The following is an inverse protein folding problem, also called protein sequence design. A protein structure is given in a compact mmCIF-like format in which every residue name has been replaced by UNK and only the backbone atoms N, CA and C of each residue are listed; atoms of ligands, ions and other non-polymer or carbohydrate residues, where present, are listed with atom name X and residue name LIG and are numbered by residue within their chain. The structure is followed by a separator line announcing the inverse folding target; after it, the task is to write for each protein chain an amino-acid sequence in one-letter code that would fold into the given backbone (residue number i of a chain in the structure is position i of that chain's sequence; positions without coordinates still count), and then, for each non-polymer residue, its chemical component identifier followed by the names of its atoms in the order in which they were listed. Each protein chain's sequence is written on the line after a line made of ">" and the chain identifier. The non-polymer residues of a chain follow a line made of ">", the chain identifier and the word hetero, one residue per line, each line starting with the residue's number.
data_IF_866808943746
#
_entry.id   IF_866808943746
#
_cell.length_a   1.000
_cell.length_b   1.000
_cell.length_c   1.000
_cell.angle_alpha   90.00
_cell.angle_beta   90.00
_cell.angle_gamma   90.00
#
_symmetry.space_group_name_H-M   'P 1'
#
loop_
_entity.id
_entity.type
_entity.pdbx_description
1 polymer ?
#
# COMPACT_ATOMS: atom_id res chain seq x y z
N UNK A 1 -23.19 20.07 -24.64
CA UNK A 1 -21.91 19.40 -23.89
C UNK A 1 -20.54 19.71 -24.40
N UNK A 2 -19.73 20.57 -23.35
CA UNK A 2 -18.52 20.28 -23.64
C UNK A 2 -17.37 18.99 -24.81
N UNK A 3 -16.97 19.38 -25.38
CA UNK A 3 -16.14 17.95 -25.77
C UNK A 3 -15.41 17.84 -24.96
N UNK A 4 -15.43 16.34 -24.36
CA UNK A 4 -14.00 15.86 -23.82
C UNK A 4 -13.02 15.84 -24.53
N UNK A 5 -11.94 16.14 -24.06
CA UNK A 5 -10.52 16.31 -24.66
C UNK A 5 -10.21 14.62 -25.00
N UNK A 6 -9.96 14.41 -25.91
CA UNK A 6 -9.14 13.36 -26.23
C UNK A 6 -8.43 13.02 -25.25
N UNK A 7 -6.95 13.87 -25.36
CA UNK A 7 -5.66 13.76 -24.92
C UNK A 7 -6.27 13.62 -23.22
N UNK A 8 -7.27 14.14 -22.70
CA UNK A 8 -7.52 13.91 -21.19
C UNK A 8 -8.23 12.62 -20.77
N UNK A 9 -8.39 11.98 -22.02
CA UNK A 9 -9.39 10.78 -21.87
C UNK A 9 -8.27 9.69 -21.64
N UNK A 10 -6.87 10.10 -22.75
CA UNK A 10 -6.35 8.78 -22.74
C UNK A 10 -5.50 9.17 -21.41
N UNK A 11 -5.23 10.26 -21.03
CA UNK A 11 -4.39 10.25 -19.36
C UNK A 11 -5.56 9.61 -18.54
N UNK A 12 -6.45 9.64 -18.00
CA UNK A 12 -7.15 9.04 -17.53
C UNK A 12 -7.00 7.45 -17.49
N UNK A 13 -7.00 6.82 -18.33
CA UNK A 13 -6.68 5.51 -19.13
C UNK A 13 -5.84 5.15 -19.05
N UNK A 14 -4.67 5.88 -18.84
CA UNK A 14 -3.45 5.29 -18.87
C UNK A 14 -2.96 5.37 -16.65
N UNK A 15 -3.84 6.40 -16.40
CA UNK A 15 -3.40 6.40 -15.10
C UNK A 15 -4.13 5.11 -14.15
N UNK A 16 -5.53 4.98 -14.38
CA UNK A 16 -6.73 4.07 -14.47
C UNK A 16 -5.67 2.90 -14.70
N UNK A 17 -5.27 2.06 -15.81
CA UNK A 17 -4.00 0.98 -15.80
C UNK A 17 -2.76 1.02 -15.15
N UNK A 18 -2.08 1.87 -15.18
CA UNK A 18 -0.87 1.67 -14.09
C UNK A 18 -1.64 1.35 -12.74
N UNK A 19 -2.69 2.18 -12.17
CA UNK A 19 -3.39 2.27 -11.02
C UNK A 19 -3.91 0.67 -10.87
N UNK A 20 -4.44 -0.19 -11.62
CA UNK A 20 -4.78 -1.53 -11.76
C UNK A 20 -4.08 -2.80 -11.82
N UNK A 21 -2.91 -2.15 -12.60
CA UNK A 21 -1.30 -3.18 -12.43
C UNK A 21 -0.83 -2.73 -11.12
N UNK A 22 -1.01 -1.56 -10.53
CA UNK A 22 -0.46 -1.98 -9.17
C UNK A 22 -1.41 -2.54 -7.93
N UNK A 23 -2.42 -2.97 -8.49
CA UNK A 23 -3.86 -3.82 -7.49
C UNK A 23 -4.84 -2.81 -7.14
N UNK A 24 -4.94 -1.67 -7.40
CA UNK A 24 -6.21 -1.34 -7.24
C UNK A 24 -7.57 -1.27 -7.60
N UNK A 25 -8.13 -1.45 -6.71
CA UNK A 25 -9.66 -1.93 -7.02
C UNK A 25 -10.70 -0.94 -7.28
N UNK A 26 -11.80 -1.28 -7.85
CA UNK A 26 -12.36 -0.52 -9.03
C UNK A 26 -12.94 0.64 -8.12
N UNK A 27 -13.67 0.76 -6.71
CA UNK A 27 -13.69 1.98 -6.05
C UNK A 27 -12.70 2.65 -6.07
N UNK A 28 -11.70 2.52 -6.01
CA UNK A 28 -9.89 3.46 -6.01
C UNK A 28 -10.08 4.17 -6.99
N UNK A 29 -10.13 3.25 -8.18
CA UNK A 29 -10.65 4.09 -9.17
C UNK A 29 -11.42 4.95 -9.61
N UNK A 30 -12.45 5.05 -9.20
CA UNK A 30 -13.60 5.84 -9.33
C UNK A 30 -13.86 6.72 -8.73
N UNK A 31 -12.66 6.88 -7.52
CA UNK A 31 -12.12 8.13 -6.84
C UNK A 31 -11.42 8.49 -7.38
N UNK A 32 -10.38 8.69 -8.11
CA UNK A 32 -9.21 8.69 -8.82
C UNK A 32 -9.01 8.94 -10.15
N UNK A 33 -10.27 8.84 -11.00
CA UNK A 33 -10.35 9.38 -12.51
C UNK A 33 -12.26 10.01 -12.92
N UNK A 34 -12.45 10.27 -13.46
CA UNK A 34 -12.98 10.64 -14.46
C UNK A 34 -14.13 9.77 -15.22
N UNK A 35 -13.45 8.27 -15.59
CA UNK A 35 -13.99 7.35 -16.06
C UNK A 35 -15.11 6.25 -15.85
N UNK A 36 -16.55 6.33 -16.07
CA UNK A 36 -17.40 5.28 -15.83
C UNK A 36 -17.25 3.71 -15.34
N UNK A 37 -18.15 4.23 -14.37
CA UNK A 37 -17.68 2.44 -13.75
C UNK A 37 -17.76 1.29 -15.06
N UNK A 38 -18.43 1.41 -16.00
CA UNK A 38 -18.53 0.34 -17.23
C UNK A 38 -17.36 0.46 -17.75
N UNK A 39 -16.85 1.25 -17.58
CA UNK A 39 -15.28 1.33 -18.53
C UNK A 39 -14.30 0.85 -17.62
N UNK A 40 -14.30 1.13 -16.61
CA UNK A 40 -13.18 1.00 -15.62
C UNK A 40 -13.25 -0.54 -15.48
N UNK A 41 -14.87 -1.10 -15.58
CA UNK A 41 -14.70 -2.37 -15.29
C UNK A 41 -14.34 -3.33 -16.43
N UNK A 42 -14.43 -2.72 -17.78
CA UNK A 42 -13.37 -3.74 -18.67
C UNK A 42 -12.61 -3.28 -18.88
N UNK A 43 -11.96 -2.20 -18.66
CA UNK A 43 -10.34 -1.97 -18.77
C UNK A 43 -9.83 -2.93 -17.63
N UNK A 44 -10.29 -3.25 -16.49
CA UNK A 44 -9.65 -3.72 -15.53
C UNK A 44 -9.43 -5.20 -16.00
N UNK A 45 -10.77 -6.21 -16.54
CA UNK A 45 -10.56 -7.22 -17.46
C UNK A 45 -10.24 -7.56 -18.25
N UNK A 46 -9.73 -6.78 -19.18
CA UNK A 46 -8.54 -6.52 -20.48
C UNK A 46 -7.11 -6.43 -19.45
N UNK A 47 -6.82 -5.86 -18.75
CA UNK A 47 -5.40 -6.30 -17.67
C UNK A 47 -5.49 -7.36 -16.85
N UNK A 48 -6.19 -7.40 -15.99
CA UNK A 48 -6.34 -8.63 -15.65
C UNK A 48 -6.46 -10.02 -15.64
N UNK A 49 -7.74 -9.99 -17.00
CA UNK A 49 -7.97 -11.43 -17.67
C UNK A 49 -9.15 -12.03 -16.28
N UNK A 50 -9.82 -11.28 -15.28
CA UNK A 50 -10.63 -11.67 -14.62
C UNK A 50 -11.38 -9.95 -14.11
N UNK A 51 -12.58 -10.86 -13.00
CA UNK A 51 -13.13 -9.43 -12.42
C UNK A 51 -12.72 -8.73 -11.40
N UNK A 52 -13.32 -7.40 -11.42
CA UNK A 52 -12.92 -6.73 -10.22
C UNK A 52 -12.97 -7.50 -8.85
N UNK A 53 -12.42 -7.86 -7.64
CA UNK A 53 -13.01 -8.15 -6.61
C UNK A 53 -14.22 -7.39 -6.04
N UNK A 54 -14.86 -8.02 -5.41
CA UNK A 54 -16.06 -7.32 -4.77
C UNK A 54 -16.13 -6.92 -2.88
N UNK A 55 -16.67 -6.11 -2.81
CA UNK A 55 -16.46 -6.09 -1.57
C UNK A 55 -16.03 -4.35 -0.99
N UNK A 56 -16.09 -4.13 -0.26
CA UNK A 56 -16.01 -2.57 0.72
C UNK A 56 -14.52 -2.58 0.70
N UNK A 57 -14.55 -0.93 0.60
CA UNK A 57 -12.80 -0.77 0.71
C UNK A 57 -12.54 -0.82 2.85
N UNK A 58 -11.38 -0.76 2.98
CA UNK A 58 -11.32 -1.07 4.22
C UNK A 58 -11.68 0.27 5.18
N UNK A 59 -12.54 0.24 6.26
CA UNK A 59 -12.64 1.58 6.85
C UNK A 59 -12.40 1.88 8.12
N UNK A 60 -11.47 0.65 8.79
CA UNK A 60 -11.03 1.08 10.15
C UNK A 60 -9.16 1.34 10.05
N UNK A 61 -8.81 2.03 10.66
CA UNK A 61 -7.48 2.73 10.96
C UNK A 61 -6.67 1.53 11.75
N UNK A 62 -7.32 0.67 12.52
CA UNK A 62 -7.13 -0.07 13.00
C UNK A 62 -5.96 -0.85 12.59
N UNK A 63 -5.77 -1.43 11.38
CA UNK A 63 -5.04 -2.73 10.37
C UNK A 63 -3.85 -1.87 10.27
N UNK A 64 -3.70 -0.68 10.42
CA UNK A 64 -2.34 0.02 10.46
C UNK A 64 -1.70 -0.15 11.86
N UNK A 65 -2.25 -0.27 12.41
CA UNK A 65 -1.53 -0.19 13.94
C UNK A 65 -1.16 -1.33 14.17
N UNK A 66 -1.55 -2.25 13.78
CA UNK A 66 -0.94 -3.75 14.21
C UNK A 66 0.46 -3.83 13.52
N UNK A 67 1.00 -4.55 14.57
CA UNK A 67 3.07 -4.91 14.21
C UNK A 67 3.28 -4.73 12.54
N UNK A 68 3.30 -5.62 11.79
CA UNK A 68 3.74 -5.77 10.95
C UNK A 68 3.18 -4.39 9.52
N UNK A 69 1.80 -4.70 9.73
CA UNK A 69 1.18 -3.36 8.65
C UNK A 69 1.71 -1.98 9.37
N UNK A 70 1.84 -1.87 10.11
CA UNK A 70 2.17 -0.31 10.84
C UNK A 70 3.63 -0.09 10.14
N UNK A 71 4.96 -0.99 10.00
CA UNK A 71 5.87 -1.04 9.84
C UNK A 71 6.04 -0.74 7.77
N UNK A 72 5.17 -2.09 7.62
CA UNK A 72 5.01 -1.21 6.10
C UNK A 72 4.19 -0.35 5.80
N UNK A 73 3.32 0.51 6.32
CA UNK A 73 2.52 1.51 5.92
C UNK A 73 3.36 2.56 6.15
N UNK A 74 4.04 2.65 7.63
CA UNK A 74 5.21 4.03 8.03
C UNK A 74 6.46 3.70 6.94
N UNK A 75 6.32 2.91 6.09
CA UNK A 75 7.72 2.89 5.20
C UNK A 75 7.16 3.71 3.90
N UNK A 76 6.04 3.09 3.45
CA UNK A 76 5.31 3.67 2.56
C UNK A 76 4.81 5.09 3.08
N UNK A 77 4.36 5.75 3.71
CA UNK A 77 3.98 7.04 3.73
C UNK A 77 5.00 7.98 3.95
N UNK A 78 6.28 7.85 4.75
CA UNK A 78 7.13 8.52 4.50
C UNK A 78 7.66 8.63 3.32
N UNK A 79 7.99 7.93 2.52
CA UNK A 79 8.00 7.68 0.58
C UNK A 79 7.28 8.68 0.22
N UNK A 80 5.45 8.34 0.51
CA UNK A 80 4.62 8.99 -0.23
C UNK A 80 5.02 10.68 0.22
N UNK A 81 4.95 10.86 1.46
CA UNK A 81 5.17 12.47 1.91
C UNK A 81 6.31 13.12 1.72
N UNK A 82 7.25 12.34 1.30
CA UNK A 82 8.44 13.14 0.79
C UNK A 82 8.19 13.50 -0.27
N UNK A 83 7.80 12.89 -1.70
CA UNK A 83 7.37 12.53 -3.09
C UNK A 83 6.01 13.91 -2.76
N UNK A 84 5.70 13.67 -2.93
CA UNK A 84 4.38 14.66 -2.32
C UNK A 84 4.50 15.90 -1.89
N UNK A 85 5.87 16.19 -1.41
CA UNK A 85 6.41 17.05 -0.86
C UNK A 85 7.36 18.40 -1.21
N UNK A 86 8.32 17.28 -1.53
CA UNK A 86 9.43 17.87 -2.70
C UNK A 86 9.21 16.98 -3.80
N UNK A 87 8.47 16.64 -5.06
CA UNK A 87 8.60 16.73 -5.88
C UNK A 87 7.39 17.25 -7.01
N UNK A 88 7.38 16.82 -7.81
CA UNK A 88 6.20 17.41 -8.69
C UNK A 88 5.36 16.38 -9.08
N UNK A 89 5.19 15.60 -8.41
CA UNK A 89 4.27 14.32 -8.42
C UNK A 89 3.56 14.57 -7.46
N UNK A 90 2.53 14.36 -7.98
CA UNK A 90 0.75 15.08 -6.94
C UNK A 90 -0.32 14.19 -6.53
N UNK A 91 -0.83 13.99 -5.85
CA UNK A 91 -1.86 12.65 -5.88
C UNK A 91 -1.52 11.84 -6.07
N UNK A 92 -2.55 11.07 -7.21
CA UNK A 92 -2.43 9.80 -7.52
C UNK A 92 -0.92 9.96 -8.25
N UNK A 93 0.03 10.28 -8.89
CA UNK A 93 0.94 9.76 -9.02
C UNK A 93 1.78 9.90 -8.30
N UNK A 94 1.88 10.44 -7.31
CA UNK A 94 3.08 10.68 -6.35
C UNK A 94 2.74 9.23 -5.44
N UNK A 95 1.50 8.79 -5.56
CA UNK A 95 0.83 7.83 -4.81
C UNK A 95 1.32 6.63 -5.38
N UNK A 96 1.30 6.65 -6.73
CA UNK A 96 2.12 5.11 -7.73
C UNK A 96 3.12 4.97 -7.59
N UNK A 97 3.96 5.92 -7.51
CA UNK A 97 5.39 6.12 -7.50
C UNK A 97 6.04 5.98 -6.00
N UNK A 98 4.97 6.55 -5.34
CA UNK A 98 6.02 5.84 -3.38
C UNK A 98 5.33 4.41 -3.55
N UNK A 99 4.31 3.52 -4.00
CA UNK A 99 4.09 2.42 -3.88
C UNK A 99 4.93 1.63 -4.52
N UNK A 100 5.83 1.82 -6.36
CA UNK A 100 6.22 0.89 -6.56
C UNK A 100 7.85 0.95 -5.51
N UNK A 101 8.37 2.18 -5.02
CA UNK A 101 9.18 2.19 -4.29
C UNK A 101 9.20 1.66 -3.07
N UNK A 102 7.84 1.28 -2.24
CA UNK A 102 7.68 0.57 -1.34
C UNK A 102 7.91 -0.64 -1.51
N UNK A 103 7.03 -0.97 -2.96
CA UNK A 103 7.53 -2.49 -3.78
C UNK A 103 8.57 -3.29 -3.24
N UNK A 104 9.21 -2.42 -3.96
CA UNK A 104 11.00 -2.48 -3.99
C UNK A 104 12.00 -2.80 -3.11
N UNK A 105 11.65 -1.60 -1.75
CA UNK A 105 12.32 -1.49 -0.97
C UNK A 105 11.91 -2.87 0.18
N UNK A 106 10.43 -3.06 -0.05
CA UNK A 106 9.82 -4.19 0.76
C UNK A 106 10.27 -5.60 0.62
N UNK A 107 10.65 -5.87 -1.01
CA UNK A 107 11.12 -7.07 -1.31
C UNK A 107 12.68 -7.55 -1.42
N UNK A 108 13.43 -6.08 -1.21
CA UNK A 108 14.93 -6.09 -1.03
C UNK A 108 15.31 -7.14 -0.27
N UNK A 109 16.40 -8.20 -0.49
CA UNK A 109 16.33 -9.09 0.67
C UNK A 109 15.64 -10.26 0.42
N UNK A 110 14.44 -10.59 -0.34
CA UNK A 110 13.69 -11.68 -0.80
C UNK A 110 14.31 -12.25 -1.81
N UNK A 111 14.05 -13.62 -1.47
CA UNK A 111 14.47 -14.54 -3.06
C UNK A 111 13.91 -14.42 -4.24
N UNK A 112 14.02 -14.52 -5.36
CA UNK A 112 13.13 -14.34 -6.47
C UNK A 112 11.37 -15.19 -6.61
N UNK A 113 11.84 -16.88 -5.25
CA UNK A 113 10.66 -17.51 -5.39
C UNK A 113 9.42 -17.32 -4.51
N UNK A 114 10.30 -16.39 -3.02
CA UNK A 114 9.17 -15.99 -2.31
C UNK A 114 8.04 -14.43 -2.81
N UNK A 115 7.71 -15.12 -4.17
CA UNK A 115 6.43 -13.98 -4.58
C UNK A 115 4.93 -13.88 -3.93
N UNK A 116 5.42 -13.63 -2.73
CA UNK A 116 3.90 -13.39 -1.45
C UNK A 116 3.78 -11.81 -1.91
N UNK A 117 2.01 -11.68 -2.06
CA UNK A 117 1.63 -10.35 -1.92
C UNK A 117 2.21 -9.52 -0.69
N UNK A 118 2.42 -8.04 -1.22
CA UNK A 118 2.44 -7.27 -0.54
C UNK A 118 2.25 -6.55 1.23
N UNK A 119 2.57 -6.95 2.26
CA UNK A 119 1.34 -6.83 3.07
C UNK A 119 0.61 -5.43 2.90
N UNK A 120 1.45 -3.99 2.76
CA UNK A 120 0.58 -3.53 2.09
C UNK A 120 0.21 -3.34 0.43
N UNK A 121 -1.32 -3.67 0.64
CA UNK A 121 -1.61 -3.62 -1.06
C UNK A 121 -2.08 -2.44 -1.24
N UNK A 122 -2.27 -1.98 -2.74
CA UNK A 122 -2.29 -0.41 -3.13
C UNK A 122 -3.74 -0.13 -2.66
N UNK A 123 -4.52 -0.82 -2.44
CA UNK A 123 -5.91 -0.24 -2.05
C UNK A 123 -5.25 0.62 -0.91
N UNK A 124 -4.79 -0.36 -0.02
CA UNK A 124 -4.84 -0.09 1.55
C UNK A 124 -3.81 1.49 1.58
N UNK A 125 -2.43 1.19 0.99
CA UNK A 125 -1.77 2.73 0.78
C UNK A 125 -2.47 3.58 0.47
N UNK A 126 -3.76 3.80 -0.86
CA UNK A 126 -4.08 4.83 -1.10
C UNK A 126 -5.15 4.86 0.64
N UNK A 127 -5.91 4.12 1.26
CA UNK A 127 -6.77 4.29 2.20
C UNK A 127 -5.95 5.02 3.44
N UNK A 128 -4.51 4.79 3.40
CA UNK A 128 -3.65 5.13 4.22
C UNK A 128 -3.34 6.64 4.25
N UNK A 129 -3.39 7.32 2.74
CA UNK A 129 -3.30 8.45 2.29
C UNK A 129 -4.51 9.33 2.86
N UNK A 130 -5.90 8.42 2.53
CA UNK A 130 -7.28 9.32 2.74
C UNK A 130 -7.28 9.54 4.28
N UNK A 131 -6.73 8.42 5.20
CA UNK A 131 -6.97 9.00 6.50
C UNK A 131 -6.24 9.71 7.25
N UNK A 132 -4.40 9.98 6.50
CA UNK A 132 -3.70 11.42 6.60
C UNK A 132 -4.07 12.48 6.35
N UNK A 133 -4.93 12.48 4.85
CA UNK A 133 -6.09 14.18 5.02
C UNK A 133 -7.06 13.59 5.49
N UNK A 134 -7.72 13.20 6.07
CA UNK A 134 -8.82 13.25 7.22
C UNK A 134 -8.63 13.53 8.82
N UNK A 135 -7.19 13.61 9.07
CA UNK A 135 -6.92 13.82 9.83
C UNK A 135 -6.55 12.87 11.56
N UNK A 136 -7.22 11.54 10.56
CA UNK A 136 -7.27 10.70 11.81
C UNK A 136 -5.95 9.27 12.14
N UNK A 137 -5.09 10.30 11.37
CA UNK A 137 -3.44 9.08 11.43
C UNK A 137 -2.74 10.45 11.10
N UNK A 138 -1.59 10.20 12.04
CA UNK A 138 -0.21 11.07 12.19
C UNK A 138 0.97 10.53 11.85
N UNK A 139 2.09 10.68 11.80
CA UNK A 139 3.53 10.07 12.05
C UNK A 139 3.84 10.90 13.20
N UNK A 140 4.36 9.81 14.06
CA UNK A 140 5.15 9.46 15.40
C UNK A 140 6.31 9.27 15.44
N UNK A 141 7.59 10.32 16.22
CA UNK A 141 8.98 9.73 16.13
C UNK A 141 9.19 9.10 17.15
N UNK A 142 9.78 7.56 16.65
CA UNK A 142 10.28 6.70 18.04
C UNK A 142 11.71 7.13 18.80
N UNK A 143 11.45 7.26 20.16
CA UNK A 143 12.24 7.98 21.29
C UNK A 143 13.62 6.83 21.41
N UNK A 144 13.49 5.58 20.60
CA UNK A 144 14.72 4.58 20.35
C UNK A 144 15.33 4.83 18.99
N UNK A 145 14.60 4.71 17.85
CA UNK A 145 15.65 4.66 16.88
C UNK A 145 14.92 5.57 15.64
N UNK A 146 14.56 7.16 16.31
CA UNK A 146 13.94 8.33 15.65
C UNK A 146 13.16 8.25 14.42
N UNK A 147 13.18 7.20 14.18
CA UNK A 147 12.28 6.33 12.88
C UNK A 147 10.62 7.27 13.46
N UNK A 148 9.73 7.59 11.57
CA UNK A 148 8.33 7.92 11.69
C UNK A 148 7.79 6.97 11.55
N UNK A 149 6.72 6.74 12.27
CA UNK A 149 6.20 5.89 12.03
C UNK A 149 4.39 5.75 12.86
N UNK A 150 3.38 5.42 11.80
CA UNK A 150 1.74 5.80 11.54
C UNK A 150 1.35 5.94 13.22
N UNK A 151 0.87 6.46 13.65
CA UNK A 151 0.14 6.41 14.84
C UNK A 151 -0.92 6.94 14.84
N UNK A 152 -2.38 7.25 15.70
CA UNK A 152 -3.61 8.09 15.88
C UNK A 152 -3.35 9.09 16.08
N UNK A 153 -4.34 9.75 15.45
CA UNK A 153 -3.97 11.61 15.67
C UNK A 153 -4.33 11.83 16.88
N UNK A 154 -3.34 12.62 17.46
CA UNK A 154 -3.43 13.02 18.77
C UNK A 154 -2.95 12.31 19.52
N UNK A 155 -2.58 10.80 19.50
CA UNK A 155 -1.64 9.98 20.39
C UNK A 155 -0.42 11.11 20.72
N UNK A 156 0.05 10.60 22.18
CA UNK A 156 0.86 11.36 23.02
C UNK A 156 1.87 10.77 22.03
N UNK A 157 3.16 11.87 21.55
CA UNK A 157 4.39 11.85 21.20
C UNK A 157 5.26 11.47 21.89
N UNK A 158 5.16 11.90 23.47
CA UNK A 158 6.71 11.94 24.37
C UNK A 158 7.52 10.57 24.28
N UNK A 159 6.32 9.15 24.46
CA UNK A 159 7.13 8.07 24.67
C UNK A 159 6.94 7.18 23.75
N UNK A 160 6.52 8.02 22.42
CA UNK A 160 6.14 6.74 21.53
C UNK A 160 7.18 5.96 21.37
N UNK A 161 7.10 4.74 21.25
CA UNK A 161 7.77 3.38 21.11
C UNK A 161 7.88 2.53 19.79
N UNK A 162 8.28 2.51 18.19
CA UNK A 162 7.45 1.89 17.48
C UNK A 162 7.68 0.33 17.36
N UNK A 163 6.98 -0.02 16.36
CA UNK A 163 6.63 -1.79 16.54
C UNK A 163 8.01 -2.78 16.00
N UNK A 164 8.75 -1.73 15.48
CA UNK A 164 10.45 -2.38 15.37
C UNK A 164 10.89 -2.80 17.01
N UNK A 165 11.15 -1.32 17.38
CA UNK A 165 11.77 -1.26 18.71
C UNK A 165 10.49 -1.73 19.94
N UNK A 166 9.68 -2.14 19.88
CA UNK A 166 9.00 -2.62 20.81
C UNK A 166 8.07 -3.55 19.78
N UNK A 167 8.84 -4.86 19.42
CA UNK A 167 7.83 -6.27 18.44
C UNK A 167 6.98 -7.12 19.99
N UNK A 168 5.74 -6.97 19.13
CA UNK A 168 4.91 -8.38 20.41
C UNK A 168 5.66 -9.70 19.95
N UNK A 169 5.37 -10.63 21.27
CA UNK A 169 6.08 -11.75 21.38
C UNK A 169 5.93 -12.82 20.32
N UNK A 170 5.04 -12.71 19.40
CA UNK A 170 4.69 -13.52 18.26
C UNK A 170 5.41 -13.00 17.20
N UNK A 171 6.10 -11.87 16.83
CA UNK A 171 7.04 -11.17 15.67
C UNK A 171 8.01 -12.18 15.12
N UNK A 172 7.77 -12.29 13.91
CA UNK A 172 8.43 -13.69 13.13
C UNK A 172 7.96 -14.87 12.88
N UNK A 173 7.14 -15.37 14.13
CA UNK A 173 6.99 -16.83 14.30
C UNK A 173 6.44 -17.54 12.81
N UNK A 174 5.51 -16.65 12.02
CA UNK A 174 4.85 -17.07 11.40
C UNK A 174 5.83 -17.71 10.42
N UNK A 175 6.93 -16.70 9.97
CA UNK A 175 7.99 -16.84 9.02
C UNK A 175 8.20 -18.00 9.42
N UNK A 176 9.13 -18.27 10.33
CA UNK A 176 9.53 -19.51 10.86
C UNK A 176 9.08 -20.97 10.86
N UNK A 177 7.68 -20.98 10.68
CA UNK A 177 7.25 -21.71 10.54
C UNK A 177 6.84 -22.50 9.38
N UNK A 178 6.88 -21.51 8.21
CA UNK A 178 6.64 -21.58 6.76
C UNK A 178 7.81 -21.94 6.54
N UNK A 179 8.89 -21.67 6.91
CA UNK A 179 10.10 -21.72 6.33
C UNK A 179 10.24 -23.12 6.60
N UNK A 180 10.04 -23.74 8.15
CA UNK A 180 10.22 -25.10 8.27
C UNK A 180 9.37 -25.76 7.88
N UNK A 181 7.89 -25.71 7.47
CA UNK A 181 7.11 -26.59 7.04
C UNK A 181 8.02 -26.62 5.32
N UNK A 182 8.17 -25.48 4.68
CA UNK A 182 8.91 -26.07 3.37
C UNK A 182 10.40 -27.11 3.34
N UNK A 183 11.35 -26.84 4.26
CA UNK A 183 12.20 -27.79 4.57
C UNK A 183 11.31 -29.09 5.27
N UNK A 184 10.59 -29.79 4.97
CA UNK A 184 10.01 -30.88 5.10
C UNK A 184 9.16 -31.38 4.71
N UNK A 185 9.45 -30.45 3.22
CA UNK A 185 8.31 -30.65 1.97
C UNK A 185 9.58 -30.71 0.94
N UNK A 186 10.54 -30.37 0.95
CA UNK A 186 11.82 -30.80 0.35
C UNK A 186 12.28 -32.30 0.01
N UNK A 187 12.21 -33.64 -0.24
CA UNK A 187 12.44 -34.70 -0.01
C UNK A 187 14.14 -34.88 -0.12
N UNK A 188 14.58 -34.94 0.63
CA UNK A 188 16.09 -35.90 0.84
C UNK A 188 16.43 -36.44 -0.43
N UNK A 189 16.56 -36.36 -1.22
CA UNK A 189 16.79 -37.51 -2.30
C UNK A 189 18.60 -37.83 -1.94
N UNK A 190 18.66 -39.43 -2.45
CA UNK A 190 19.57 -39.72 -1.62
C UNK A 190 20.73 -39.86 -2.66
#
# INVERSE_FOLDING_TARGET
>A
MASKSVAKEAEEIILASEMIALGARLQVLQAETSLSYDRLARLYREIKGASPPKGMLPFSVDWFMTWLPNIHSSLFYNIYSYLDRFTPAKKSQALIHAYRLYIEQSSAGRLPDDANEPVLSFTRAWMLVRFFESGLLQLSACVRCTGLFVAHAHDPQHDFVCAICRPPPRAGKTRNQRAARAKQLTPTSP
#
